data_IF_385156297474
#
_entry.id   IF_385156297474
#
_cell.length_a   1.000
_cell.length_b   1.000
_cell.length_c   1.000
_cell.angle_alpha   90.00
_cell.angle_beta   90.00
_cell.angle_gamma   90.00
#
_symmetry.space_group_name_H-M   'P 1'
#
loop_
_entity.id
_entity.type
_entity.pdbx_description
1 polymer ?
#
# COMPACT_ATOMS: atom_id res chain seq x y z
N UNK A 1 -58.99 43.11 9.42
CA UNK A 1 -58.35 41.49 8.57
C UNK A 1 -57.22 41.42 9.13
N UNK A 2 -56.94 40.06 10.02
CA UNK A 2 -55.27 40.21 10.17
C UNK A 2 -54.94 38.75 9.21
N UNK A 3 -54.21 38.95 8.56
CA UNK A 3 -53.04 37.68 7.48
C UNK A 3 -52.46 37.32 8.49
N UNK A 4 -52.47 36.35 8.95
CA UNK A 4 -51.32 35.39 9.34
C UNK A 4 -50.54 34.97 8.43
N UNK A 5 -49.26 34.97 8.49
CA UNK A 5 -48.09 34.52 7.47
C UNK A 5 -47.47 33.27 8.37
N UNK A 6 -47.50 32.08 7.66
CA UNK A 6 -47.04 31.11 8.36
C UNK A 6 -45.49 31.09 7.81
N UNK A 7 -44.77 31.01 8.65
CA UNK A 7 -43.43 30.09 7.93
C UNK A 7 -42.90 28.79 8.23
N UNK A 8 -42.43 28.32 6.91
CA UNK A 8 -42.10 26.86 7.38
C UNK A 8 -41.02 26.49 7.24
N UNK A 9 -40.54 26.26 8.47
CA UNK A 9 -39.37 26.48 8.93
C UNK A 9 -38.61 24.93 8.21
N UNK A 10 -38.36 24.52 6.79
CA UNK A 10 -37.73 23.68 6.27
C UNK A 10 -36.32 23.06 7.52
N UNK A 11 -36.42 21.91 7.89
CA UNK A 11 -35.37 21.62 8.64
C UNK A 11 -34.84 21.03 7.84
N UNK A 12 -33.40 20.91 7.50
CA UNK A 12 -32.26 20.53 6.92
C UNK A 12 -31.81 19.73 7.76
N UNK A 13 -32.26 18.32 7.66
CA UNK A 13 -31.32 16.98 8.10
C UNK A 13 -30.40 16.84 7.52
N UNK A 14 -29.11 16.94 7.55
CA UNK A 14 -27.92 16.52 7.89
C UNK A 14 -27.57 15.33 7.37
N UNK A 15 -27.22 15.13 5.51
CA UNK A 15 -27.14 13.63 5.14
C UNK A 15 -25.70 13.52 5.57
N UNK A 16 -25.88 12.27 6.64
CA UNK A 16 -24.61 11.94 7.28
C UNK A 16 -24.35 10.79 5.89
N UNK A 17 -23.50 11.07 5.25
CA UNK A 17 -22.51 10.31 4.80
C UNK A 17 -21.93 8.88 5.14
N UNK A 18 -22.72 8.25 4.76
CA UNK A 18 -22.22 6.64 5.22
C UNK A 18 -21.02 6.03 4.39
N UNK A 19 -19.91 6.05 5.74
CA UNK A 19 -18.38 5.53 5.06
C UNK A 19 -19.32 3.82 4.32
N UNK A 20 -18.31 4.00 3.46
CA UNK A 20 -18.02 2.88 2.19
C UNK A 20 -18.13 1.55 3.15
N UNK A 21 -18.33 0.66 3.48
CA UNK A 21 -18.01 -0.76 4.53
C UNK A 21 -17.78 -1.65 3.40
N UNK A 22 -16.84 -2.59 3.44
CA UNK A 22 -16.68 -3.99 2.73
C UNK A 22 -15.97 -5.51 3.39
N UNK A 23 -16.23 -6.14 4.06
CA UNK A 23 -15.99 -7.47 4.52
C UNK A 23 -14.74 -7.80 3.36
N UNK A 24 -13.88 -8.91 3.58
CA UNK A 24 -12.77 -9.19 2.89
C UNK A 24 -12.06 -10.76 3.71
N UNK A 25 -11.98 -11.70 2.80
CA UNK A 25 -11.30 -12.80 3.61
C UNK A 25 -10.61 -13.79 2.62
N UNK A 26 -9.57 -14.33 2.55
CA UNK A 26 -8.82 -14.83 2.31
C UNK A 26 -8.31 -15.80 3.12
N UNK A 27 -8.06 -17.23 2.06
CA UNK A 27 -7.38 -18.58 2.71
C UNK A 27 -6.89 -19.01 1.51
N UNK A 28 -6.06 -20.18 2.27
CA UNK A 28 -4.73 -20.67 1.31
C UNK A 28 -3.49 -20.54 1.48
N UNK A 29 -2.74 -20.51 -0.04
CA UNK A 29 -1.71 -19.98 0.04
C UNK A 29 -1.72 -18.30 0.39
N UNK A 30 -0.66 -17.79 0.79
CA UNK A 30 -0.51 -16.55 1.16
C UNK A 30 0.27 -16.08 -0.31
N UNK A 31 -0.38 -14.51 -0.13
CA UNK A 31 0.28 -14.01 -1.51
C UNK A 31 1.57 -13.96 -1.49
N UNK A 32 2.90 -13.75 -2.42
CA UNK A 32 3.80 -13.41 -2.85
C UNK A 32 4.31 -11.81 -2.43
N UNK A 33 5.23 -11.52 -1.28
CA UNK A 33 5.36 -10.09 -1.26
C UNK A 33 6.53 -9.59 -2.19
N UNK A 34 6.48 -8.92 -2.82
CA UNK A 34 7.55 -8.21 -4.13
C UNK A 34 7.98 -6.70 -3.00
N UNK A 35 8.67 -6.01 -3.07
CA UNK A 35 8.86 -4.67 -2.43
C UNK A 35 10.27 -4.07 -3.58
N UNK A 36 10.13 -2.96 -4.01
CA UNK A 36 10.83 -2.27 -4.63
C UNK A 36 11.58 -0.83 -3.93
N UNK A 37 12.61 -0.82 -3.52
CA UNK A 37 12.97 0.24 -2.77
C UNK A 37 13.67 1.10 -3.96
N UNK A 38 13.00 2.61 -4.33
CA UNK A 38 13.21 3.50 -5.67
C UNK A 38 13.24 4.96 -5.72
N UNK A 39 13.84 5.48 -6.28
CA UNK A 39 13.63 7.14 -6.44
C UNK A 39 13.73 7.67 -7.74
N UNK A 40 12.92 9.09 -7.73
CA UNK A 40 13.47 9.56 -9.06
C UNK A 40 14.53 10.22 -9.48
N UNK A 41 15.43 10.58 -7.79
CA UNK A 41 16.56 11.10 -7.93
C UNK A 41 17.57 9.72 -8.66
N UNK A 42 17.11 8.63 -8.76
CA UNK A 42 18.17 7.16 -9.28
C UNK A 42 18.47 7.38 -10.65
N UNK A 43 19.28 7.02 -10.96
CA UNK A 43 19.64 7.08 -12.39
C UNK A 43 19.23 5.62 -12.96
N UNK A 44 20.06 4.80 -11.84
CA UNK A 44 19.83 3.28 -12.35
C UNK A 44 18.42 2.92 -11.39
N UNK A 45 17.82 3.56 -11.76
CA UNK A 45 15.81 3.19 -10.67
C UNK A 45 15.34 2.68 -11.86
N UNK A 46 15.28 3.22 -12.89
CA UNK A 46 14.24 3.08 -13.98
C UNK A 46 14.10 2.09 -14.86
N UNK A 47 15.27 1.00 -14.94
CA UNK A 47 15.06 -0.35 -15.44
C UNK A 47 14.12 -1.26 -14.06
N UNK A 48 14.04 -1.06 -13.18
CA UNK A 48 13.55 -1.51 -12.15
C UNK A 48 12.15 -1.25 -11.50
N UNK A 49 12.31 0.00 -11.69
CA UNK A 49 10.93 0.50 -11.69
C UNK A 49 9.74 -0.07 -13.07
N UNK A 50 10.90 0.37 -14.41
CA UNK A 50 9.61 -0.47 -15.38
C UNK A 50 9.43 -2.10 -15.29
N UNK A 51 10.57 -2.90 -14.67
CA UNK A 51 10.00 -4.05 -14.46
C UNK A 51 9.51 -4.35 -13.31
N UNK A 52 8.63 -3.81 -12.20
CA UNK A 52 8.05 -3.45 -11.30
C UNK A 52 6.79 -3.33 -12.17
N UNK A 53 6.07 -2.49 -12.89
CA UNK A 53 5.50 -2.03 -13.87
C UNK A 53 4.64 -3.41 -14.73
N UNK A 54 5.90 -4.48 -14.90
CA UNK A 54 5.63 -5.18 -15.93
C UNK A 54 4.74 -6.42 -15.06
N UNK A 55 4.99 -6.43 -13.54
CA UNK A 55 4.11 -7.26 -12.61
C UNK A 55 2.73 -7.15 -12.78
N UNK A 56 2.13 -8.26 -12.74
CA UNK A 56 0.55 -7.80 -12.62
C UNK A 56 -0.05 -8.31 -11.24
N UNK A 57 -0.61 -7.07 -10.48
CA UNK A 57 -0.93 -7.17 -9.68
C UNK A 57 -2.67 -7.82 -9.27
N UNK A 58 -2.39 -9.20 -8.53
CA UNK A 58 -2.79 -10.54 -8.71
C UNK A 58 -3.71 -10.21 -7.25
N UNK A 59 -4.59 -11.41 -6.53
CA UNK A 59 -4.42 -11.79 -5.54
C UNK A 59 -3.10 -12.70 -4.47
N UNK A 60 -2.53 -13.61 -5.58
CA UNK A 60 -1.42 -14.09 -5.49
C UNK A 60 0.04 -13.24 -4.87
N UNK A 61 -0.17 -12.55 -5.05
CA UNK A 61 0.29 -10.89 -5.10
C UNK A 61 0.30 -9.47 -4.20
N UNK A 62 1.36 -9.27 -3.58
CA UNK A 62 1.61 -7.67 -3.16
C UNK A 62 2.66 -7.20 -3.88
N UNK A 63 2.31 -6.10 -4.43
CA UNK A 63 3.45 -4.98 -5.02
C UNK A 63 3.52 -3.72 -4.65
N UNK A 64 4.45 -3.85 -3.71
CA UNK A 64 5.09 -2.39 -2.88
C UNK A 64 6.08 -1.77 -3.63
N UNK A 65 5.96 -0.30 -4.38
CA UNK A 65 6.81 0.17 -4.43
C UNK A 65 7.35 1.57 -3.50
N UNK A 66 8.23 1.64 -3.09
CA UNK A 66 8.65 2.65 -2.00
C UNK A 66 9.73 3.59 -2.04
N UNK A 67 8.99 4.89 -2.28
CA UNK A 67 10.49 5.74 -2.91
C UNK A 67 10.68 6.32 -1.62
N UNK A 68 12.14 6.21 -1.38
CA UNK A 68 12.82 6.94 -0.61
C UNK A 68 13.74 7.81 -0.79
N UNK A 69 14.16 8.57 0.64
CA UNK A 69 13.85 9.86 0.75
C UNK A 69 15.72 10.57 0.57
N UNK A 70 16.56 9.20 0.53
CA UNK A 70 17.82 9.98 0.79
C UNK A 70 18.66 10.70 -0.31
N UNK A 71 17.26 10.64 -1.59
CA UNK A 71 18.08 10.84 -3.02
C UNK A 71 17.77 12.31 -2.87
N UNK A 72 16.58 13.24 -2.42
CA UNK A 72 16.04 14.18 -2.55
C UNK A 72 17.18 15.29 -2.27
N UNK A 73 18.27 14.98 -1.82
CA UNK A 73 19.35 16.18 -1.21
C UNK A 73 19.80 16.54 -2.27
N UNK A 74 20.14 15.07 -3.90
CA UNK A 74 20.87 15.54 -4.71
C UNK A 74 20.18 16.78 -6.12
N UNK A 75 19.40 17.35 -5.70
CA UNK A 75 18.70 18.03 -6.83
C UNK A 75 17.28 17.42 -7.30
N UNK A 76 16.90 16.95 -6.69
CA UNK A 76 15.79 16.22 -7.15
C UNK A 76 14.78 15.75 -5.85
N UNK A 77 13.56 16.57 -5.35
CA UNK A 77 13.12 16.20 -4.43
C UNK A 77 12.11 15.25 -5.06
N UNK A 78 12.08 13.94 -4.88
CA UNK A 78 10.78 12.65 -5.44
C UNK A 78 9.66 13.32 -4.36
N UNK A 79 8.45 13.02 -5.23
CA UNK A 79 7.02 13.71 -4.33
C UNK A 79 6.24 12.44 -3.80
N UNK A 80 6.75 11.49 -4.49
CA UNK A 80 6.38 10.29 -3.59
C UNK A 80 7.39 9.49 -2.53
N UNK A 81 8.65 10.21 -2.16
CA UNK A 81 9.48 9.91 -1.53
C UNK A 81 8.92 9.80 0.40
N UNK A 82 9.40 9.19 0.94
CA UNK A 82 9.11 9.39 2.74
C UNK A 82 10.24 8.66 3.16
N UNK A 83 10.05 9.23 4.39
CA UNK A 83 11.69 8.72 5.25
C UNK A 83 11.47 7.47 5.45
N UNK A 84 9.66 6.93 6.18
CA UNK A 84 9.82 5.92 6.73
C UNK A 84 9.77 4.65 5.75
N UNK A 85 9.74 4.71 4.21
CA UNK A 85 10.28 3.82 3.60
C UNK A 85 11.91 4.04 3.52
N UNK A 86 12.67 4.44 3.40
CA UNK A 86 14.24 4.52 4.19
C UNK A 86 14.21 3.91 5.18
N UNK A 87 13.26 3.87 6.32
CA UNK A 87 13.27 3.28 7.87
C UNK A 87 13.11 1.92 7.53
N UNK A 88 12.55 1.74 6.71
CA UNK A 88 11.45 0.11 6.52
C UNK A 88 12.97 -0.73 6.03
N UNK A 89 13.36 0.35 4.52
CA UNK A 89 14.79 -0.70 4.20
C UNK A 89 15.71 -1.04 5.19
N UNK A 90 16.42 0.30 5.72
CA UNK A 90 17.14 -0.08 6.98
C UNK A 90 16.83 -1.11 7.71
N UNK A 91 15.57 -1.50 8.35
CA UNK A 91 15.02 -2.58 9.05
C UNK A 91 15.59 -3.48 8.16
N UNK A 92 15.08 -3.93 6.62
CA UNK A 92 15.18 -5.26 5.96
C UNK A 92 16.81 -5.37 5.97
N UNK A 93 17.70 -4.61 5.73
CA UNK A 93 19.12 -4.74 5.53
C UNK A 93 19.19 -5.15 6.76
N UNK A 94 19.22 -4.62 7.97
CA UNK A 94 19.68 -5.04 9.68
C UNK A 94 19.06 -6.42 9.55
N UNK A 95 17.73 -6.52 9.56
CA UNK A 95 17.47 -8.27 9.55
C UNK A 95 18.51 -9.42 8.40
N UNK A 96 19.16 -8.60 7.84
CA UNK A 96 19.88 -9.50 6.60
C UNK A 96 21.33 -9.39 7.55
N UNK A 97 21.50 -8.59 8.23
CA UNK A 97 22.82 -8.13 8.82
C UNK A 97 23.57 -7.50 8.21
N UNK A 98 23.17 -6.61 7.82
CA UNK A 98 23.98 -5.13 6.48
C UNK A 98 23.27 -4.22 7.00
N UNK A 99 24.05 -2.92 7.48
CA UNK A 99 24.26 -1.89 7.34
C UNK A 99 23.75 -0.92 6.33
N UNK A 100 23.91 -1.15 4.87
CA UNK A 100 23.81 -0.68 3.77
C UNK A 100 22.47 -1.10 3.14
N UNK A 101 22.37 0.53 2.40
CA UNK A 101 21.32 0.17 1.57
C UNK A 101 21.74 1.42 0.52
N UNK A 102 20.71 0.69 -0.85
CA UNK A 102 21.25 1.04 -1.79
C UNK A 102 19.90 1.46 -2.77
N UNK A 103 19.57 2.01 -3.49
CA UNK A 103 18.68 1.69 -4.83
C UNK A 103 19.48 1.00 -6.64
N UNK A 104 18.61 0.34 -7.36
CA UNK A 104 17.06 0.13 -6.79
C UNK A 104 17.56 -1.13 -6.42
N UNK A 105 16.87 -1.33 -5.18
CA UNK A 105 16.85 -2.58 -4.23
C UNK A 105 15.42 -3.35 -4.61
N UNK A 106 15.54 -4.99 -4.64
CA UNK A 106 14.17 -5.38 -4.75
C UNK A 106 14.40 -6.28 -3.59
N UNK A 107 13.26 -6.93 -2.82
CA UNK A 107 13.28 -7.80 -1.46
C UNK A 107 11.68 -8.23 -1.89
N UNK A 108 12.19 -9.79 -2.10
CA UNK A 108 11.30 -11.05 -2.06
C UNK A 108 10.86 -11.19 -0.22
N UNK A 109 9.36 -11.32 -0.41
CA UNK A 109 9.76 -12.03 1.17
C UNK A 109 10.08 -11.80 2.40
N UNK A 110 10.57 -10.13 2.57
CA UNK A 110 11.21 -9.69 3.33
C UNK A 110 12.92 -9.85 3.37
N UNK A 111 13.23 -10.47 2.34
CA UNK A 111 14.59 -10.62 1.98
C UNK A 111 15.12 -10.03 0.48
N UNK A 112 16.20 -9.62 0.63
CA UNK A 112 16.60 -8.48 -0.70
C UNK A 112 16.88 -10.19 -1.95
N UNK A 113 16.53 -9.11 -2.83
CA UNK A 113 16.65 -10.47 -3.86
C UNK A 113 17.07 -9.86 -5.33
N UNK A 114 18.20 -10.37 -5.71
CA UNK A 114 18.99 -9.32 -6.83
C UNK A 114 18.66 -10.09 -8.21
N UNK A 115 18.40 -11.29 -8.35
CA UNK A 115 17.90 -12.04 -9.35
C UNK A 115 15.77 -10.95 -10.64
N UNK A 116 15.99 -10.65 -9.64
CA UNK A 116 14.84 -9.20 -10.40
C UNK A 116 14.63 -9.41 -11.90
N UNK A 117 15.89 -9.24 -12.68
CA UNK A 117 16.26 -9.16 -14.32
C UNK A 117 15.59 -10.28 -14.93
N UNK A 118 15.62 -11.49 -14.25
CA UNK A 118 15.86 -12.77 -15.07
C UNK A 118 14.26 -13.41 -14.96
N UNK A 119 14.10 -13.32 -13.32
CA UNK A 119 12.43 -13.66 -13.16
C UNK A 119 12.19 -14.03 -11.85
N UNK A 120 10.72 -13.71 -11.33
CA UNK A 120 11.17 -13.70 -9.91
C UNK A 120 10.79 -15.36 -9.44
N UNK A 121 11.14 -15.96 -8.13
CA UNK A 121 10.76 -17.31 -7.43
C UNK A 121 9.86 -17.39 -7.51
N UNK A 122 9.41 -18.40 -7.29
CA UNK A 122 7.97 -19.08 -7.42
C UNK A 122 7.61 -19.06 -6.00
N UNK A 123 6.04 -18.09 -5.95
CA UNK A 123 5.50 -18.30 -4.29
C UNK A 123 5.71 -19.69 -4.03
N UNK A 124 5.43 -19.36 -2.46
CA UNK A 124 5.88 -20.03 -1.12
C UNK A 124 4.50 -21.20 -1.40
N UNK A 125 4.54 -22.35 -1.71
CA UNK A 125 3.32 -23.08 -1.62
C UNK A 125 3.01 -23.10 0.21
N UNK A 126 3.02 -21.90 1.09
CA UNK A 126 2.71 -22.28 2.23
C UNK A 126 1.05 -21.72 2.43
N UNK A 127 0.29 -22.68 3.10
CA UNK A 127 -1.33 -22.52 3.40
C UNK A 127 -0.96 -21.31 4.61
N UNK A 128 -1.08 -20.53 5.11
CA UNK A 128 -1.44 -19.44 5.79
C UNK A 128 -2.60 -19.21 6.70
N UNK A 129 -2.82 -19.11 7.87
CA UNK A 129 -3.79 -18.92 8.42
C UNK A 129 -4.93 -18.24 7.42
N UNK A 130 -6.89 -18.10 7.52
CA UNK A 130 -7.86 -17.22 7.20
C UNK A 130 -7.14 -15.82 8.02
N UNK A 131 -7.30 -15.12 7.01
CA UNK A 131 -7.20 -13.62 6.90
C UNK A 131 -8.65 -13.21 6.85
N UNK A 132 -9.19 -12.50 7.81
CA UNK A 132 -10.72 -11.93 7.71
C UNK A 132 -10.81 -10.48 8.19
N UNK A 133 -10.87 -9.20 7.69
CA UNK A 133 -11.07 -8.23 7.73
C UNK A 133 -12.55 -6.79 7.48
N UNK A 134 -12.82 -6.31 8.56
CA UNK A 134 -13.45 -4.92 8.06
C UNK A 134 -12.86 -3.85 8.05
N UNK A 135 -13.38 -3.56 6.46
CA UNK A 135 -12.70 -1.85 6.24
C UNK A 135 -13.78 -1.16 6.05
N UNK A 136 -13.65 0.04 6.90
CA UNK A 136 -14.32 0.84 6.49
C UNK A 136 -13.54 2.30 5.89
N UNK A 137 -14.25 3.21 4.95
CA UNK A 137 -13.55 3.64 4.00
C UNK A 137 -14.31 5.20 3.57
N UNK A 138 -13.77 6.42 3.99
CA UNK A 138 -13.79 7.20 3.42
C UNK A 138 -12.72 8.60 3.11
N UNK A 139 -12.36 9.44 4.20
CA UNK A 139 -11.21 10.13 3.74
C UNK A 139 -10.05 9.29 4.34
N UNK A 140 -10.24 8.26 5.24
CA UNK A 140 -9.62 7.51 6.19
C UNK A 140 -10.03 5.81 5.77
N UNK A 141 -8.84 4.87 5.98
CA UNK A 141 -9.46 3.78 5.23
C UNK A 141 -9.34 3.09 7.12
N UNK A 142 -9.84 2.35 7.59
CA UNK A 142 -10.13 1.62 8.85
C UNK A 142 -10.09 0.33 8.78
N UNK A 143 -9.32 -0.98 9.17
CA UNK A 143 -9.21 -1.87 8.91
C UNK A 143 -9.13 -2.27 10.73
N UNK A 144 -9.99 -3.63 10.72
CA UNK A 144 -10.17 -4.47 11.95
C UNK A 144 -10.40 -5.79 11.50
N UNK A 145 -9.12 -6.24 11.92
CA UNK A 145 -8.64 -8.07 11.53
C UNK A 145 -10.15 -8.60 12.51
N UNK A 146 -10.41 -9.50 11.99
CA UNK A 146 -11.43 -10.81 12.45
C UNK A 146 -10.25 -11.45 13.41
N UNK A 147 -10.72 -12.61 14.16
CA UNK A 147 -10.02 -13.31 14.96
C UNK A 147 -8.71 -13.67 14.64
N UNK A 148 -7.66 -13.96 15.09
CA UNK A 148 -6.41 -13.56 14.86
C UNK A 148 -5.70 -15.20 15.28
N UNK A 149 -6.47 -16.27 15.02
CA UNK A 149 -6.01 -17.89 15.45
C UNK A 149 -5.00 -18.10 14.54
N UNK A 150 -3.98 -19.18 14.23
CA UNK A 150 -3.02 -19.68 14.26
C UNK A 150 -2.03 -18.65 13.64
N UNK A 151 -1.96 -17.19 13.63
CA UNK A 151 -0.91 -16.59 13.41
C UNK A 151 0.60 -16.57 14.68
N UNK A 152 1.79 -16.64 13.68
CA UNK A 152 2.75 -16.63 14.97
C UNK A 152 2.92 -15.72 16.22
N UNK A 153 3.57 -16.02 17.15
CA UNK A 153 3.26 -14.93 18.11
C UNK A 153 4.25 -13.70 17.81
N UNK A 154 3.80 -12.65 17.86
CA UNK A 154 4.45 -11.24 17.61
C UNK A 154 4.19 -11.31 16.61
N UNK A 155 3.24 -11.66 15.66
CA UNK A 155 3.48 -11.19 14.10
C UNK A 155 2.17 -9.80 14.24
N UNK A 156 2.97 -9.12 13.25
CA UNK A 156 2.37 -7.88 13.02
C UNK A 156 1.66 -6.94 11.63
N UNK A 157 0.48 -6.85 11.42
CA UNK A 157 -0.34 -6.33 10.66
C UNK A 157 0.18 -5.02 9.48
N UNK A 158 0.03 -4.93 8.70
CA UNK A 158 0.88 -3.80 7.85
C UNK A 158 -0.05 -3.24 6.88
N UNK A 159 -0.54 -1.94 6.25
CA UNK A 159 -1.67 -1.61 5.53
C UNK A 159 -0.87 -0.70 4.67
N UNK A 160 -1.32 -0.57 3.38
CA UNK A 160 -0.27 0.38 2.42
C UNK A 160 -1.57 0.79 1.50
N UNK A 161 -1.87 1.74 0.42
CA UNK A 161 -2.43 1.74 -0.24
C UNK A 161 -1.37 2.16 -1.57
N UNK A 162 -1.65 1.38 -2.56
CA UNK A 162 -0.55 1.76 -3.39
C UNK A 162 -1.51 2.57 -4.58
N UNK A 163 -1.02 3.21 -5.62
CA UNK A 163 -1.52 3.43 -7.40
C UNK A 163 -0.22 3.34 -8.65
N UNK A 164 -0.91 3.33 -9.15
CA UNK A 164 -0.54 2.75 -10.89
C UNK A 164 -0.93 3.74 -11.69
N UNK A 165 -0.15 3.92 -12.97
CA UNK A 165 -0.07 4.33 -14.18
C UNK A 165 0.23 6.20 -13.89
N UNK A 166 1.06 6.20 -12.88
CA UNK A 166 1.42 7.98 -12.05
C UNK A 166 3.13 7.82 -13.41
N UNK A 167 2.57 8.97 -13.69
CA UNK A 167 3.93 9.75 -14.72
C UNK A 167 4.55 11.23 -14.00
N UNK A 168 5.56 11.45 -14.09
CA UNK A 168 6.62 12.71 -13.14
C UNK A 168 7.77 12.84 -14.77
N UNK A 169 7.46 14.13 -15.31
CA UNK A 169 8.16 14.88 -15.70
C UNK A 169 9.04 15.41 -14.58
N UNK A 170 10.49 14.79 -14.74
CA UNK A 170 11.98 14.76 -14.01
C UNK A 170 12.48 16.57 -15.16
N UNK A 171 12.56 17.38 -13.87
CA UNK A 171 13.33 18.74 -14.36
C UNK A 171 14.98 18.60 -13.65
N UNK A 172 14.69 18.03 -13.12
CA UNK A 172 16.28 18.28 -11.79
C UNK A 172 17.04 16.66 -11.86
N UNK A 173 18.54 16.89 -11.19
CA UNK A 173 19.27 15.63 -10.64
C UNK A 173 19.23 14.76 -11.46
N UNK A 174 19.46 13.45 -11.45
CA UNK A 174 20.40 12.46 -12.41
C UNK A 174 19.69 12.20 -13.21
N UNK A 175 18.10 12.09 -13.20
CA UNK A 175 16.80 11.79 -14.24
C UNK A 175 16.57 12.82 -15.25
N UNK A 176 17.12 14.30 -14.98
CA UNK A 176 16.44 15.54 -15.55
C UNK A 176 16.04 14.57 -17.15
N UNK A 177 14.65 15.88 -17.65
CA UNK A 177 14.47 15.66 -18.97
C UNK A 177 13.63 13.92 -19.32
N UNK A 178 13.94 13.11 -18.34
CA UNK A 178 13.21 11.93 -18.66
C UNK A 178 11.44 12.12 -18.20
N UNK A 179 10.39 11.51 -18.84
CA UNK A 179 9.52 10.88 -18.52
C UNK A 179 9.17 9.75 -17.61
N UNK A 180 8.75 9.48 -16.40
CA UNK A 180 9.03 8.32 -15.69
C UNK A 180 7.70 8.34 -15.41
N UNK A 181 7.35 6.81 -15.76
CA UNK A 181 6.09 5.99 -15.50
C UNK A 181 6.29 5.33 -14.35
N UNK A 182 5.23 5.23 -13.12
CA UNK A 182 5.18 4.52 -11.92
C UNK A 182 3.99 4.07 -11.76
N UNK A 183 4.12 2.49 -11.47
CA UNK A 183 3.13 1.67 -10.86
C UNK A 183 3.44 0.88 -9.57
N UNK A 184 2.53 0.62 -8.68
CA UNK A 184 2.65 0.07 -7.50
C UNK A 184 3.07 1.08 -6.13
N UNK A 185 2.97 2.33 -6.81
CA UNK A 185 3.65 3.57 -5.97
C UNK A 185 2.74 3.45 -4.12
N UNK A 186 3.58 2.98 -3.73
CA UNK A 186 2.98 3.24 -2.29
C UNK A 186 3.04 4.68 -1.76
N UNK A 187 1.60 4.89 -1.80
CA UNK A 187 1.02 6.29 -1.80
C UNK A 187 0.89 6.46 0.00
N UNK A 188 -0.06 5.78 0.60
CA UNK A 188 -0.14 5.52 1.81
C UNK A 188 0.22 4.43 2.63
N UNK A 189 1.40 4.81 3.81
CA UNK A 189 1.40 3.34 4.55
C UNK A 189 1.14 3.96 6.23
N UNK A 190 0.36 2.74 6.85
CA UNK A 190 0.34 3.04 8.30
C UNK A 190 1.48 1.74 9.16
N UNK A 191 1.68 2.62 10.13
CA UNK A 191 2.75 2.19 10.66
C UNK A 191 2.30 0.28 11.41
N UNK A 192 2.88 -0.51 11.49
CA UNK A 192 2.78 -1.58 11.76
C UNK A 192 2.12 -1.98 13.36
N UNK A 193 0.80 -2.33 13.56
CA UNK A 193 0.33 -2.66 14.81
C UNK A 193 0.49 -4.57 14.89
N UNK A 194 -0.02 -4.84 16.30
CA UNK A 194 -0.58 -6.32 16.58
C UNK A 194 -1.58 -6.27 16.31
N UNK A 195 -2.04 -8.00 16.05
CA UNK A 195 -3.19 -8.42 15.18
C UNK A 195 -4.67 -7.97 15.64
N UNK A 196 -4.69 -7.86 17.15
CA UNK A 196 -5.83 -7.37 17.90
C UNK A 196 -5.57 -5.62 17.99
N UNK A 197 -5.08 -4.95 17.23
CA UNK A 197 -5.08 -3.88 16.92
C UNK A 197 -6.08 -3.27 16.08
N UNK A 198 -6.70 -1.78 15.95
CA UNK A 198 -7.17 -1.21 14.55
C UNK A 198 -5.58 -0.93 13.75
N UNK A 199 -6.02 -1.09 12.57
CA UNK A 199 -5.27 -0.24 11.52
C UNK A 199 -5.86 0.94 11.02
N UNK A 200 -5.81 2.60 10.63
CA UNK A 200 -5.89 3.43 10.30
C UNK A 200 -5.25 3.96 9.52
N UNK A 201 -5.50 4.85 8.37
CA UNK A 201 -4.71 5.33 7.08
C UNK A 201 -5.42 6.41 6.50
N UNK A 202 -4.77 7.67 6.36
CA UNK A 202 -5.70 8.43 5.57
C UNK A 202 -4.81 8.03 4.52
N UNK A 203 -6.16 8.61 3.24
CA UNK A 203 -5.91 9.07 1.87
C UNK A 203 -5.62 10.02 1.39
N UNK A 204 -4.33 9.81 0.33
CA UNK A 204 -4.25 10.84 -0.29
C UNK A 204 -5.38 11.68 -0.85
N UNK A 205 -5.18 13.43 -0.93
CA UNK A 205 -6.11 14.11 -1.35
C UNK A 205 -5.90 13.84 -2.93
N UNK A 206 -4.49 13.95 -3.76
CA UNK A 206 -4.60 13.88 -5.23
C UNK A 206 -4.72 12.31 -5.60
N UNK A 207 -5.54 11.02 -4.82
CA UNK A 207 -5.18 9.76 -4.87
C UNK A 207 -6.50 9.48 -5.63
N UNK A 208 -5.78 8.74 -7.02
CA UNK A 208 -6.79 8.36 -7.85
C UNK A 208 -7.29 6.87 -7.59
N UNK A 209 -8.46 6.53 -6.93
CA UNK A 209 -9.21 5.31 -6.33
C UNK A 209 -9.22 4.35 -7.53
N UNK A 210 -9.51 4.84 -8.73
CA UNK A 210 -9.67 3.84 -9.34
C UNK A 210 -8.31 2.87 -10.33
N UNK A 211 -7.37 3.67 -9.60
CA UNK A 211 -6.11 2.77 -10.04
C UNK A 211 -5.29 2.55 -8.63
N UNK A 212 -5.72 2.66 -7.53
CA UNK A 212 -5.48 2.47 -6.30
C UNK A 212 -5.70 1.08 -5.85
N UNK A 213 -4.80 0.55 -5.13
CA UNK A 213 -4.94 -0.76 -4.38
C UNK A 213 -5.01 -0.29 -2.76
N UNK A 214 -5.60 -1.42 -1.99
CA UNK A 214 -5.69 -1.30 -0.52
C UNK A 214 -4.73 -3.24 -0.85
N UNK A 215 -3.89 -2.95 -0.35
CA UNK A 215 -2.61 -3.80 0.22
C UNK A 215 -2.80 -3.92 1.86
N UNK A 216 -3.45 -5.41 2.61
CA UNK A 216 -2.53 -5.95 3.94
C UNK A 216 -2.09 -6.71 3.56
N UNK A 217 -1.40 -6.89 4.83
CA UNK A 217 -0.41 -8.08 4.94
C UNK A 217 0.11 -8.41 6.69
N UNK A 218 0.33 -9.50 6.83
CA UNK A 218 0.99 -10.26 7.87
C UNK A 218 2.30 -10.51 8.20
N UNK A 219 3.24 -9.88 8.58
CA UNK A 219 4.48 -10.46 8.79
C UNK A 219 4.61 -11.35 9.68
N UNK A 220 5.81 -12.31 10.10
CA UNK A 220 6.00 -13.11 11.09
C UNK A 220 7.69 -12.14 11.69
N UNK A 221 8.38 -12.50 12.75
CA UNK A 221 9.11 -11.61 13.32
C UNK A 221 10.39 -11.58 12.27
N UNK A 222 10.47 -12.49 11.17
CA UNK A 222 11.45 -12.53 10.05
C UNK A 222 11.28 -11.92 9.01
N UNK A 223 9.96 -10.87 9.22
CA UNK A 223 9.77 -10.04 7.86
C UNK A 223 9.47 -11.29 6.74
N UNK A 224 9.18 -12.34 7.06
CA UNK A 224 8.28 -13.16 5.55
C UNK A 224 6.46 -13.34 6.16
N UNK A 225 6.12 -12.68 5.03
CA UNK A 225 4.53 -12.85 4.89
C UNK A 225 3.69 -14.19 5.44
N UNK A 226 3.24 -14.23 5.97
CA UNK A 226 2.52 -15.26 6.85
C UNK A 226 1.10 -15.05 6.17
N UNK A 227 0.29 -14.24 5.94
CA UNK A 227 -1.34 -14.20 5.00
C UNK A 227 -0.90 -12.65 4.44
N UNK A 228 -1.94 -12.44 3.32
CA UNK A 228 -2.23 -10.79 2.81
C UNK A 228 -3.47 -11.15 1.94
N UNK A 229 -3.32 -9.44 1.32
CA UNK A 229 -4.33 -9.84 0.54
C UNK A 229 -4.25 -8.47 -0.40
N UNK A 230 -4.35 -8.22 -1.80
CA UNK A 230 -4.12 -7.07 -2.58
C UNK A 230 -5.77 -6.84 -3.41
N UNK A 231 -6.75 -6.14 -2.84
CA UNK A 231 -7.65 -5.46 -3.83
C UNK A 231 -7.89 -4.46 -4.10
N UNK A 232 -8.70 -3.91 -5.59
CA UNK A 232 -8.97 -2.87 -5.80
C UNK A 232 -9.36 -2.11 -5.01
N UNK A 233 -8.97 -0.88 -4.56
CA UNK A 233 -9.72 -0.04 -3.21
C UNK A 233 -10.77 0.38 -4.13
N UNK A 234 -11.18 0.57 -5.30
CA UNK A 234 -12.61 0.34 -5.77
C UNK A 234 -14.07 -0.99 -5.26
N UNK A 235 -13.43 -1.62 -4.71
CA UNK A 235 -14.10 -3.11 -4.20
C UNK A 235 -14.76 -2.48 -3.45
N UNK A 236 -14.35 -1.93 -2.54
CA UNK A 236 -14.79 -1.70 -0.96
C UNK A 236 -15.35 -0.39 -1.05
N UNK A 237 -15.60 0.48 -2.08
CA UNK A 237 -16.03 1.47 -2.28
C UNK A 237 -17.52 1.45 -3.06
N UNK A 238 -17.59 0.29 -3.83
CA UNK A 238 -19.18 -0.08 -4.81
C UNK A 238 -19.95 -0.70 -3.49
N UNK A 239 -19.69 -1.33 -2.65
CA UNK A 239 -20.73 -1.62 -1.50
C UNK A 239 -21.33 -0.33 -0.93
N UNK A 240 -21.15 0.44 -1.16
CA UNK A 240 -21.86 1.66 -0.68
C UNK A 240 -23.21 1.86 -1.09
N UNK A 241 -22.89 1.50 -2.58
CA UNK A 241 -24.02 2.23 -3.49
C UNK A 241 -24.90 0.57 -3.64
N UNK A 242 -24.87 -0.32 -3.00
CA UNK A 242 -26.33 -1.07 -3.17
C UNK A 242 -27.13 -0.76 -2.51
N UNK A 243 -28.61 -0.53 -3.19
CA UNK A 243 -29.84 -0.61 -2.33
C UNK A 243 -30.31 -1.62 -1.51
N UNK A 244 -30.64 -1.06 -0.44
CA UNK A 244 -30.87 -2.60 0.65
C UNK A 244 -32.73 -2.33 0.84
#
# INVERSE_FOLDING_TARGET
MRTLAFFILGALTPLCASAASCELSTRGSAPQRVELYTSEGCSSCPPADRWMSSLEAANDRILLAFHVDYWDQLGWPDRFADARFSQRQSQLAARAGSRAVYTPEVAVEGGEYRGWRTALPAPAASIGPTLSVQISVDQQINVQLAAASGYPKGARAFLAITESQLYTEVKAGENRGSRLRHDHVVRAFAPPVGLAQRLSLQLPADLNRDHARLNLWVEDQQGRTVQGLSEPLARCLATAHAPR
#
